data_IF_911466931169
#
_entry.id   IF_911466931169
#
_cell.length_a   1.000
_cell.length_b   1.000
_cell.length_c   1.000
_cell.angle_alpha   90.00
_cell.angle_beta   90.00
_cell.angle_gamma   90.00
#
_symmetry.space_group_name_H-M   'P 1'
#
loop_
_entity.id
_entity.type
_entity.pdbx_description
1 polymer ?
#
# COMPACT_ATOMS: atom_id res chain seq x y z
N UNK A 1 -18.22 5.60 -2.83
CA UNK A 1 -17.06 5.42 -3.18
C UNK A 1 -16.05 6.11 -1.92
N UNK A 2 -16.47 7.40 -2.19
CA UNK A 2 -15.51 8.66 -1.50
C UNK A 2 -16.01 8.51 0.02
N UNK A 3 -17.58 8.44 0.09
CA UNK A 3 -17.46 8.33 1.94
C UNK A 3 -16.44 7.20 2.65
N UNK A 4 -16.10 6.31 1.90
CA UNK A 4 -15.47 5.03 2.15
C UNK A 4 -14.28 5.64 2.52
N UNK A 5 -13.76 6.22 1.38
CA UNK A 5 -11.79 7.37 1.21
C UNK A 5 -12.24 8.19 2.59
N UNK A 6 -12.97 8.77 2.74
CA UNK A 6 -13.03 9.34 4.35
C UNK A 6 -13.02 8.98 5.86
N UNK A 7 -13.73 7.80 5.62
CA UNK A 7 -13.46 6.97 7.05
C UNK A 7 -12.29 6.18 6.92
N UNK A 8 -11.87 5.50 5.69
CA UNK A 8 -10.70 5.06 6.00
C UNK A 8 -9.55 6.41 6.53
N UNK A 9 -9.30 7.56 5.61
CA UNK A 9 -8.51 8.69 6.42
C UNK A 9 -8.11 8.87 7.43
N UNK A 10 -9.93 9.22 8.02
CA UNK A 10 -10.35 9.83 9.96
C UNK A 10 -9.24 8.64 10.62
N UNK A 11 -9.19 7.33 9.92
CA UNK A 11 -8.91 5.87 10.70
C UNK A 11 -9.98 5.21 10.86
N UNK A 12 -10.86 5.68 11.05
CA UNK A 12 -12.17 4.73 11.31
C UNK A 12 -12.66 3.59 10.49
N UNK A 13 -11.85 2.57 10.29
CA UNK A 13 -11.55 1.96 9.66
C UNK A 13 -12.45 0.70 9.46
N UNK A 14 -13.02 0.56 10.83
CA UNK A 14 -14.64 -0.18 10.96
C UNK A 14 -15.35 0.21 10.67
N UNK A 15 -15.87 1.52 11.11
CA UNK A 15 -16.97 2.26 10.24
C UNK A 15 -16.82 1.73 8.74
N UNK A 16 -15.45 1.87 8.21
CA UNK A 16 -15.73 1.94 6.43
C UNK A 16 -15.74 0.20 6.19
N UNK A 17 -15.53 -0.95 6.95
CA UNK A 17 -15.30 -2.49 6.62
C UNK A 17 -17.19 -2.69 7.15
N UNK A 18 -17.43 -2.18 7.61
CA UNK A 18 -18.92 -2.51 8.02
C UNK A 18 -19.89 -1.76 6.57
N UNK A 19 -19.99 -0.89 5.99
CA UNK A 19 -20.36 -0.22 5.12
C UNK A 19 -19.90 -0.56 4.19
N UNK A 20 -19.42 -1.68 3.97
CA UNK A 20 -18.28 -2.28 2.83
C UNK A 20 -19.18 -3.50 2.81
N UNK A 21 -19.23 -4.11 3.54
CA UNK A 21 -20.48 -5.42 4.39
C UNK A 21 -21.80 -5.14 4.29
N UNK A 22 -22.26 -4.30 4.48
CA UNK A 22 -24.18 -4.11 4.13
C UNK A 22 -24.32 -3.96 2.76
N UNK A 23 -23.67 -3.58 1.76
CA UNK A 23 -23.71 -3.40 0.54
C UNK A 23 -22.74 -4.10 -0.62
N UNK A 24 -23.78 -4.66 -1.82
CA UNK A 24 -23.73 -5.59 -3.00
C UNK A 24 -23.01 -4.33 -4.19
N UNK A 25 -21.98 -4.28 -4.35
CA UNK A 25 -21.26 -3.48 -5.02
C UNK A 25 -21.23 -3.87 -6.64
N UNK A 26 -21.62 -3.59 -7.54
CA UNK A 26 -21.59 -3.79 -8.82
C UNK A 26 -19.92 -4.38 -9.24
N UNK A 27 -19.43 -5.00 -10.55
CA UNK A 27 -17.99 -4.62 -10.90
C UNK A 27 -17.84 -3.42 -11.32
N UNK A 28 -16.68 -2.69 -11.09
CA UNK A 28 -16.43 -1.19 -11.60
C UNK A 28 -16.99 -0.40 -11.00
N UNK A 29 -17.95 -0.70 -10.11
CA UNK A 29 -18.70 0.09 -9.08
C UNK A 29 -17.89 1.39 -8.40
N UNK A 30 -17.80 2.70 -9.24
CA UNK A 30 -16.76 3.39 -8.90
C UNK A 30 -15.49 4.16 -9.55
N UNK A 31 -14.81 2.58 -10.05
CA UNK A 31 -14.37 2.91 -10.56
C UNK A 31 -12.75 1.41 -10.41
N UNK A 32 -12.09 0.79 -11.14
CA UNK A 32 -11.54 -0.57 -11.46
C UNK A 32 -10.72 -0.65 -10.33
N UNK A 33 -10.68 -1.67 -9.32
CA UNK A 33 -10.25 -1.97 -8.06
C UNK A 33 -10.37 -0.80 -6.79
N UNK A 34 -11.03 0.35 -7.06
CA UNK A 34 -11.36 0.74 -5.77
C UNK A 34 -12.09 0.27 -4.95
N UNK A 35 -12.83 -0.77 -4.64
CA UNK A 35 -13.67 -0.95 -4.08
C UNK A 35 -12.99 -2.25 -3.23
N UNK A 36 -11.96 -2.52 -4.07
CA UNK A 36 -10.83 -3.69 -3.35
C UNK A 36 -9.74 -3.11 -2.51
N UNK A 37 -9.56 -1.81 -3.14
CA UNK A 37 -8.70 -0.65 -2.35
C UNK A 37 -9.08 -0.53 -1.19
N UNK A 38 -10.13 -0.08 -0.80
CA UNK A 38 -11.10 -0.02 0.40
C UNK A 38 -11.35 -1.06 1.30
N UNK A 39 -11.28 -2.33 0.83
CA UNK A 39 -11.59 -3.50 1.71
C UNK A 39 -9.73 -3.71 1.61
N UNK A 40 -8.85 -3.87 1.29
CA UNK A 40 -7.92 -4.36 1.58
C UNK A 40 -7.20 -3.02 2.82
N UNK A 41 -7.14 -2.01 2.48
CA UNK A 41 -6.98 -0.67 3.22
C UNK A 41 -7.73 -0.86 4.72
N UNK A 42 -9.12 -0.97 5.14
CA UNK A 42 -9.76 -1.17 6.09
C UNK A 42 -8.90 -2.77 7.25
N UNK A 43 -9.01 -3.48 6.29
CA UNK A 43 -8.53 -5.08 6.98
C UNK A 43 -6.89 -4.86 7.35
N UNK A 44 -6.11 -4.56 6.86
CA UNK A 44 -4.75 -4.45 6.96
C UNK A 44 -4.55 -3.35 7.92
N UNK A 45 -5.05 -2.14 8.14
CA UNK A 45 -5.12 -1.01 8.99
C UNK A 45 -5.82 -1.42 10.38
N UNK A 46 -7.22 -2.18 10.67
CA UNK A 46 -7.29 -2.74 11.65
C UNK A 46 -5.83 -4.04 12.62
N UNK A 47 -5.69 -4.75 10.98
CA UNK A 47 -4.97 -5.55 11.80
C UNK A 47 -3.33 -4.97 12.41
N UNK A 48 -3.06 -3.76 11.52
CA UNK A 48 -1.90 -3.08 12.58
C UNK A 48 -2.54 -2.89 13.68
N UNK A 49 -4.17 -2.08 13.81
CA UNK A 49 -4.49 -1.61 15.27
C UNK A 49 -4.67 -2.64 16.04
N UNK A 50 -4.44 -3.63 16.04
CA UNK A 50 -4.88 -5.41 16.71
C UNK A 50 -3.19 -5.20 17.25
N UNK A 51 -2.21 -5.58 16.10
CA UNK A 51 -1.25 -5.77 17.09
C UNK A 51 -0.56 -4.75 17.57
N UNK A 52 -0.60 -3.03 17.61
CA UNK A 52 -0.22 -2.40 18.63
C UNK A 52 -1.11 -2.54 19.81
N UNK A 53 -2.34 -3.25 19.90
CA UNK A 53 -3.09 -3.50 21.34
C UNK A 53 -2.37 -4.97 21.61
N UNK A 54 -1.14 -5.88 21.14
CA UNK A 54 -0.98 -6.70 21.65
C UNK A 54 -2.23 -8.33 21.30
N UNK A 55 -2.75 -7.72 20.37
CA UNK A 55 -3.84 -8.72 19.98
C UNK A 55 -3.53 -9.35 18.69
N UNK A 56 -2.38 -10.17 18.36
CA UNK A 56 -1.65 -11.04 17.04
C UNK A 56 -3.11 -11.67 16.72
N UNK A 57 -3.63 -12.20 17.37
CA UNK A 57 -4.70 -13.46 16.30
C UNK A 57 -5.98 -12.93 15.93
N UNK A 58 -6.14 -11.62 16.21
CA UNK A 58 -7.26 -10.82 15.73
C UNK A 58 -6.77 -10.31 14.14
N UNK A 59 -4.93 -9.96 14.75
CA UNK A 59 -4.59 -9.85 12.85
C UNK A 59 -4.36 -10.48 12.06
N UNK A 60 -3.64 -11.90 12.20
CA UNK A 60 -4.28 -12.61 11.75
C UNK A 60 -5.61 -13.21 11.12
N UNK A 61 -6.86 -12.96 11.87
CA UNK A 61 -7.99 -13.25 11.50
C UNK A 61 -8.35 -12.41 9.99
N UNK A 62 -8.20 -10.99 10.60
CA UNK A 62 -8.23 -9.25 9.46
C UNK A 62 -7.43 -9.78 8.19
N UNK A 63 -5.99 -10.27 8.45
CA UNK A 63 -5.26 -10.66 7.21
C UNK A 63 -5.49 -11.53 6.63
N UNK A 64 -5.86 -12.84 7.61
CA UNK A 64 -6.65 -13.95 6.38
C UNK A 64 -7.87 -13.64 5.52
N UNK A 65 -8.55 -12.79 6.05
CA UNK A 65 -9.55 -12.56 5.03
C UNK A 65 -9.31 -11.98 3.58
N UNK A 66 -8.14 -11.28 3.64
CA UNK A 66 -7.89 -10.60 2.47
C UNK A 66 -7.39 -12.31 1.12
N UNK A 67 -7.34 -13.24 1.65
CA UNK A 67 -7.22 -14.19 0.73
C UNK A 67 -8.32 -14.33 -0.44
N UNK A 68 -9.53 -14.38 0.31
CA UNK A 68 -10.59 -14.71 -0.70
C UNK A 68 -12.04 -13.39 -0.22
N UNK A 69 -11.54 -12.54 -1.33
CA UNK A 69 -12.91 -11.58 -1.12
C UNK A 69 -14.32 -11.55 -1.51
N UNK A 70 -15.28 -11.09 -0.60
CA UNK A 70 -16.18 -11.48 -0.40
C UNK A 70 -16.37 -11.15 -1.54
N UNK A 71 -17.86 -12.09 -2.00
CA UNK A 71 -18.59 -11.90 -3.59
C UNK A 71 -19.63 -10.38 -3.40
N UNK A 72 -19.59 -9.55 -2.54
CA UNK A 72 -20.51 -8.39 -2.06
C UNK A 72 -19.24 -7.11 -2.82
N UNK A 73 -18.24 -7.78 -2.67
CA UNK A 73 -16.95 -6.87 -3.86
C UNK A 73 -17.52 -6.21 -5.03
N UNK A 74 -18.34 -7.82 -5.72
CA UNK A 74 -18.38 -7.67 -7.12
C UNK A 74 -17.13 -7.28 -8.03
N UNK A 75 -15.93 -7.53 -7.59
CA UNK A 75 -14.31 -7.82 -8.19
C UNK A 75 -13.69 -9.23 -7.52
N UNK A 76 -12.74 -9.66 -7.98
CA UNK A 76 -12.05 -10.56 -8.03
C UNK A 76 -10.49 -9.95 -7.70
N UNK A 77 -9.91 -11.28 -7.08
CA UNK A 77 -8.32 -10.32 -6.63
C UNK A 77 -7.80 -10.75 -8.08
N UNK A 78 -6.67 -10.21 -8.62
CA UNK A 78 -6.25 -10.69 -9.97
C UNK A 78 -4.74 -11.04 -9.72
N UNK A 79 -4.77 -12.39 -10.44
CA UNK A 79 -3.56 -13.02 -10.92
C UNK A 79 -2.13 -12.70 -10.52
N UNK A 80 -1.25 -12.90 -9.23
CA UNK A 80 -0.18 -12.47 -9.48
C UNK A 80 0.09 -11.06 -9.22
N UNK A 81 -0.98 -10.64 -8.33
CA UNK A 81 -0.95 -9.25 -7.39
C UNK A 81 0.00 -9.82 -6.61
N UNK A 82 1.18 -8.97 -6.65
CA UNK A 82 1.82 -8.52 -5.46
C UNK A 82 0.98 -8.47 -4.11
N UNK A 83 1.80 -8.76 -3.10
CA UNK A 83 0.61 -8.54 -1.28
C UNK A 83 1.52 -8.61 -0.34
N UNK A 84 2.99 -8.18 -0.65
CA UNK A 84 4.52 -8.08 0.34
C UNK A 84 3.88 -7.51 1.95
N UNK A 85 3.26 -6.63 1.66
CA UNK A 85 2.45 -6.06 2.94
C UNK A 85 1.54 -6.95 3.59
N UNK A 86 0.79 -7.79 3.06
CA UNK A 86 -0.05 -8.89 3.94
C UNK A 86 0.65 -9.59 4.64
N UNK A 87 1.49 -10.58 3.64
CA UNK A 87 2.37 -11.21 4.02
C UNK A 87 3.92 -10.95 5.43
N UNK A 88 4.09 -9.59 5.08
CA UNK A 88 4.82 -9.08 5.99
C UNK A 88 4.03 -8.92 7.37
N UNK A 89 2.62 -8.33 7.50
CA UNK A 89 2.34 -8.11 8.69
C UNK A 89 1.54 -9.31 9.27
N UNK A 90 1.55 -10.76 8.63
CA UNK A 90 1.39 -12.06 8.91
C UNK A 90 2.78 -12.34 9.80
N UNK A 91 3.97 -12.16 9.15
CA UNK A 91 4.50 -12.70 9.42
C UNK A 91 4.86 -11.85 10.97
N UNK A 92 4.91 -10.77 11.34
CA UNK A 92 5.08 -9.31 12.50
C UNK A 92 3.94 -10.38 13.52
N UNK A 93 2.68 -11.07 13.32
CA UNK A 93 1.83 -11.56 14.35
C UNK A 93 2.64 -12.98 14.45
N UNK A 94 2.96 -13.27 13.51
CA UNK A 94 3.11 -14.68 14.21
C UNK A 94 4.43 -14.78 15.32
N UNK A 95 5.29 -13.29 14.58
CA UNK A 95 6.56 -12.79 15.76
C UNK A 95 6.15 -12.99 16.95
N UNK A 96 4.87 -12.00 16.93
CA UNK A 96 4.18 -11.79 18.71
C UNK A 96 3.58 -13.23 19.15
N UNK A 97 3.39 -14.18 18.33
CA UNK A 97 2.52 -15.21 19.30
C UNK A 97 4.11 -16.41 19.24
N UNK A 98 4.89 -15.91 19.12
CA UNK A 98 6.25 -16.81 19.48
C UNK A 98 6.25 -18.28 18.65
N UNK A 99 6.12 -17.42 17.33
CA UNK A 99 5.69 -18.63 16.01
C UNK A 99 6.74 -18.30 15.20
N UNK A 100 8.09 -19.17 15.61
CA UNK A 100 9.62 -18.14 14.51
C UNK A 100 9.19 -18.95 12.61
N UNK A 101 8.91 -20.10 12.87
CA UNK A 101 8.83 -21.09 11.91
C UNK A 101 7.66 -20.34 10.97
N UNK A 102 6.51 -20.34 11.34
CA UNK A 102 5.11 -18.99 10.55
C UNK A 102 5.72 -18.09 9.97
N UNK A 103 6.36 -17.00 10.70
CA UNK A 103 6.95 -15.84 10.64
C UNK A 103 7.74 -15.79 9.55
N UNK A 104 8.68 -16.96 10.07
CA UNK A 104 9.61 -16.83 8.53
C UNK A 104 9.42 -17.33 7.23
N UNK A 105 8.15 -18.02 7.20
CA UNK A 105 7.91 -18.51 5.95
C UNK A 105 6.70 -17.48 5.22
N UNK A 106 6.08 -16.78 5.98
CA UNK A 106 5.85 -15.16 5.41
C UNK A 106 6.20 -14.29 5.39
N UNK A 107 7.45 -14.33 5.73
CA UNK A 107 8.52 -13.04 5.16
C UNK A 107 9.42 -13.63 4.18
N UNK A 108 9.68 -14.88 3.95
CA UNK A 108 10.05 -15.86 2.52
C UNK A 108 9.19 -14.97 1.38
N UNK A 109 7.91 -15.37 1.85
CA UNK A 109 6.96 -14.64 0.46
C UNK A 109 7.13 -13.08 0.38
N UNK A 110 6.97 -12.07 1.45
CA UNK A 110 6.68 -11.13 1.47
C UNK A 110 8.30 -10.57 0.43
N UNK A 111 9.32 -11.68 0.56
CA UNK A 111 10.76 -11.18 -0.09
C UNK A 111 10.25 -11.13 -1.78
N UNK A 112 9.30 -11.94 -2.03
CA UNK A 112 9.05 -12.28 -3.79
C UNK A 112 8.96 -10.82 -4.54
N UNK A 113 9.01 -10.55 -5.32
CA UNK A 113 8.71 -9.76 -6.45
C UNK A 113 9.94 -8.72 -6.74
N UNK A 114 9.65 -7.70 -7.73
CA UNK A 114 10.04 -6.93 -8.71
C UNK A 114 10.65 -6.00 -7.29
N UNK A 115 11.94 -5.70 -7.14
CA UNK A 115 13.09 -5.05 -6.37
C UNK A 115 13.15 -3.36 -6.58
N UNK A 116 12.94 -3.34 -8.77
CA UNK A 116 13.19 -1.71 -9.35
C UNK A 116 11.69 -1.39 -9.28
N UNK A 117 11.83 -0.05 -8.58
CA UNK A 117 10.60 0.46 -8.88
C UNK A 117 9.81 1.14 -10.39
N UNK A 118 8.80 1.24 -10.90
CA UNK A 118 8.04 1.64 -11.99
C UNK A 118 7.43 3.16 -11.80
N UNK A 119 7.29 3.49 -12.99
CA UNK A 119 6.35 4.29 -12.56
C UNK A 119 4.43 3.52 -12.60
N UNK A 120 4.29 4.31 -11.98
CA UNK A 120 2.66 3.64 -11.86
C UNK A 120 1.53 5.14 -12.48
N UNK A 121 1.42 4.33 -13.34
CA UNK A 121 0.00 5.54 -14.10
C UNK A 121 -0.92 4.88 -14.19
N UNK A 122 -1.22 3.64 -13.91
CA UNK A 122 -2.48 2.87 -14.03
C UNK A 122 -2.50 2.00 -12.76
N UNK A 123 -4.08 1.95 -12.34
CA UNK A 123 -4.55 1.29 -10.78
C UNK A 123 -3.48 -0.01 -11.06
N UNK A 124 -3.47 -1.42 -12.11
CA UNK A 124 -2.81 -2.17 -11.71
C UNK A 124 -1.29 -1.85 -11.44
N UNK A 125 -0.58 -1.51 -11.45
CA UNK A 125 0.80 -1.06 -11.99
C UNK A 125 1.06 -1.30 -10.56
N UNK A 126 2.81 -2.13 -10.50
CA UNK A 126 3.36 -2.02 -9.17
C UNK A 126 3.60 -1.06 -8.80
N UNK A 127 2.78 -1.28 -6.96
CA UNK A 127 2.56 -0.35 -5.86
C UNK A 127 3.79 -0.21 -5.27
N UNK A 128 4.50 1.20 -4.77
CA UNK A 128 5.58 1.35 -4.35
C UNK A 128 5.91 0.42 -3.05
N UNK A 129 4.40 0.29 -2.02
CA UNK A 129 4.52 -0.48 -0.97
C UNK A 129 4.72 -1.98 -1.05
N UNK A 130 4.46 -2.42 -2.17
CA UNK A 130 5.35 -3.58 -2.06
C UNK A 130 6.67 -3.76 -2.15
N UNK A 131 7.36 -2.85 -2.37
CA UNK A 131 8.80 -2.79 -2.43
C UNK A 131 9.45 -2.52 -1.38
N UNK A 132 8.84 -1.52 -0.80
CA UNK A 132 8.68 -1.40 0.70
C UNK A 132 8.67 -2.36 1.61
N UNK A 133 7.55 -3.07 1.76
CA UNK A 133 7.38 -4.42 2.55
C UNK A 133 8.37 -5.45 2.25
N UNK A 134 8.54 -6.09 0.98
CA UNK A 134 9.59 -6.54 0.79
C UNK A 134 11.14 -6.16 1.24
N UNK A 135 11.47 -4.70 1.11
CA UNK A 135 12.46 -4.36 2.05
C UNK A 135 12.52 -4.57 3.76
N UNK A 136 11.44 -4.53 4.30
CA UNK A 136 11.20 -4.87 5.35
C UNK A 136 10.92 -6.33 5.90
N UNK A 137 10.60 -6.98 4.83
CA UNK A 137 11.34 -8.48 4.72
C UNK A 137 12.12 -8.94 5.57
N UNK A 138 13.50 -8.51 4.25
CA UNK A 138 14.93 -8.47 4.57
C UNK A 138 15.10 -8.40 5.56
N UNK A 139 14.86 -6.92 5.91
CA UNK A 139 15.40 -6.31 7.42
C UNK A 139 15.07 -7.33 9.02
N UNK A 140 13.65 -7.69 8.39
CA UNK A 140 13.34 -8.89 9.69
C UNK A 140 13.97 -10.24 9.63
N UNK A 141 14.41 -10.13 8.86
CA UNK A 141 15.10 -11.99 8.56
C UNK A 141 17.29 -11.64 8.94
N UNK A 142 17.52 -10.35 9.03
CA UNK A 142 18.46 -9.87 8.79
C UNK A 142 19.54 -9.73 8.55
N UNK A 143 19.03 -9.50 7.05
CA UNK A 143 19.93 -9.02 5.68
C UNK A 143 19.84 -7.11 5.74
N UNK A 144 20.51 -6.64 6.66
CA UNK A 144 19.96 -5.15 6.47
C UNK A 144 20.53 -4.54 4.93
N UNK A 145 21.75 -5.12 4.62
CA UNK A 145 22.46 -4.15 3.42
C UNK A 145 21.63 -4.48 2.39
N UNK A 146 21.28 -5.99 1.68
CA UNK A 146 20.21 -5.58 1.32
C UNK A 146 18.78 -5.20 0.79
N UNK A 147 18.41 -4.76 2.02
CA UNK A 147 17.15 -4.31 2.37
C UNK A 147 17.71 -2.95 2.26
N UNK A 148 18.52 -2.35 2.66
CA UNK A 148 19.12 -0.89 2.08
C UNK A 148 19.10 -0.66 0.93
N UNK A 149 20.03 -1.30 -0.19
CA UNK A 149 19.42 -1.48 -1.47
C UNK A 149 18.19 -1.10 -2.27
N UNK A 150 17.26 -1.83 -1.43
CA UNK A 150 16.18 -1.76 -2.36
C UNK A 150 15.39 -0.38 -1.66
N UNK A 151 15.60 0.08 -0.76
CA UNK A 151 14.81 1.58 -0.01
C UNK A 151 15.90 2.65 -0.71
N UNK A 152 17.21 2.06 -1.38
CA UNK A 152 18.22 3.06 -1.81
C UNK A 152 17.87 2.94 -3.43
N UNK A 153 16.70 2.19 -3.77
CA UNK A 153 16.22 2.23 -5.27
C UNK A 153 14.71 3.11 -5.49
N UNK A 154 14.27 2.68 -4.59
CA UNK A 154 12.95 4.06 -4.20
C UNK A 154 13.67 5.12 -4.11
N UNK A 155 14.75 5.69 -3.28
CA UNK A 155 15.14 7.20 -3.50
C UNK A 155 15.69 7.08 -4.51
N UNK A 156 16.27 6.54 -5.06
CA UNK A 156 16.98 7.13 -6.55
C UNK A 156 15.82 7.46 -7.63
N UNK A 157 14.96 6.53 -7.57
CA UNK A 157 13.44 6.32 -8.93
C UNK A 157 12.64 8.15 -8.79
N UNK A 158 12.51 8.24 -7.25
CA UNK A 158 11.78 9.27 -6.93
C UNK A 158 12.69 10.20 -6.93
N UNK A 159 13.75 10.80 -7.26
CA UNK A 159 15.00 11.40 -7.62
C UNK A 159 14.94 11.70 -9.28
N UNK A 160 15.34 10.71 -9.76
CA UNK A 160 15.80 10.57 -11.29
C UNK A 160 14.56 11.05 -12.12
N UNK A 161 13.29 10.62 -11.36
CA UNK A 161 11.91 10.63 -12.06
C UNK A 161 10.92 12.09 -11.89
N UNK A 162 11.33 12.80 -11.07
CA UNK A 162 10.55 13.68 -10.18
C UNK A 162 10.27 15.18 -11.23
N UNK A 163 10.81 14.76 -12.63
CA UNK A 163 11.16 16.19 -13.20
C UNK A 163 10.07 15.79 -14.72
N UNK A 164 9.75 14.41 -15.16
CA UNK A 164 9.88 13.48 -15.85
C UNK A 164 8.35 14.45 -16.45
N UNK A 165 8.29 14.52 -18.08
CA UNK A 165 6.82 15.22 -18.41
C UNK A 165 6.49 14.05 -18.96
N UNK A 166 5.20 13.45 -18.72
CA UNK A 166 4.21 12.40 -18.89
C UNK A 166 3.29 12.63 -19.68
N UNK A 167 3.06 11.66 -20.73
CA UNK A 167 2.30 11.57 -21.98
C UNK A 167 1.29 9.89 -21.87
N UNK A 168 0.71 10.02 -21.85
CA UNK A 168 -0.55 8.80 -21.96
C UNK A 168 -0.61 8.73 -23.33
N UNK A 169 -0.28 7.42 -23.88
CA UNK A 169 -0.64 7.12 -25.56
C UNK A 169 -2.39 7.19 -25.58
N UNK A 170 -2.42 8.36 -26.45
CA UNK A 170 -4.03 8.31 -26.98
C UNK A 170 -4.91 7.03 -27.09
N UNK A 171 -4.33 5.90 -26.92
CA UNK A 171 -5.29 4.59 -27.39
C UNK A 171 -4.92 3.65 -25.61
N UNK A 172 -4.47 4.24 -25.13
CA UNK A 172 -4.62 4.03 -23.75
C UNK A 172 -6.27 3.59 -23.35
N UNK A 173 -6.04 2.67 -22.93
CA UNK A 173 -7.93 1.81 -22.51
C UNK A 173 -7.95 1.76 -20.94
N UNK A 174 -6.88 1.23 -20.36
CA UNK A 174 -6.73 1.02 -18.80
C UNK A 174 -6.70 2.43 -17.78
N UNK A 175 -6.85 3.54 -18.54
CA UNK A 175 -6.86 4.56 -17.42
C UNK A 175 -8.39 4.40 -16.03
N UNK A 176 -7.64 4.65 -14.69
CA UNK A 176 -8.68 4.82 -13.46
C UNK A 176 -10.14 5.17 -13.49
N UNK A 177 -9.41 6.46 -14.30
CA UNK A 177 -11.08 7.39 -14.35
C UNK A 177 -11.22 7.68 -15.23
N UNK A 178 -12.35 8.29 -15.30
CA UNK A 178 -13.30 8.68 -16.90
C UNK A 178 -12.59 9.95 -16.70
N UNK A 179 -12.32 10.15 -17.92
CA UNK A 179 -11.27 11.64 -18.08
C UNK A 179 -12.72 12.34 -19.09
N UNK A 180 -13.22 12.79 -17.95
CA UNK A 180 -14.24 13.82 -18.13
C UNK A 180 -13.39 15.28 -17.82
N UNK A 181 -12.25 15.29 -17.55
CA UNK A 181 -11.52 16.28 -17.30
C UNK A 181 -9.77 15.64 -17.49
N UNK A 182 -9.00 16.67 -18.16
CA UNK A 182 -7.59 16.50 -17.90
C UNK A 182 -6.99 16.49 -16.51
N UNK A 183 -6.26 15.69 -16.56
CA UNK A 183 -5.18 15.47 -15.38
C UNK A 183 -3.54 15.88 -15.88
N UNK A 184 -2.98 16.80 -14.29
CA UNK A 184 -1.67 16.81 -14.67
C UNK A 184 -1.02 15.51 -14.51
N UNK A 185 -0.57 15.26 -15.17
CA UNK A 185 0.05 13.50 -15.18
C UNK A 185 1.73 14.10 -14.82
N UNK A 186 2.14 15.09 -14.81
CA UNK A 186 3.02 15.34 -14.73
C UNK A 186 3.28 15.98 -12.30
N UNK A 187 2.24 16.64 -11.92
CA UNK A 187 1.86 16.55 -10.68
C UNK A 187 1.86 14.81 -10.10
N UNK A 188 0.67 13.93 -10.56
CA UNK A 188 0.60 12.64 -10.48
C UNK A 188 2.01 12.20 -10.25
N UNK A 189 3.37 12.39 -10.97
CA UNK A 189 4.13 11.69 -11.46
C UNK A 189 5.43 12.25 -10.26
N UNK A 190 4.79 13.31 -10.13
CA UNK A 190 5.78 14.31 -9.05
C UNK A 190 5.19 13.75 -7.50
N UNK A 191 4.23 13.14 -7.30
CA UNK A 191 3.34 13.36 -6.30
C UNK A 191 3.96 11.96 -5.89
N UNK A 192 3.63 10.61 -6.84
CA UNK A 192 4.60 9.35 -6.73
C UNK A 192 5.78 9.12 -6.28
N UNK A 193 6.27 10.25 -6.91
CA UNK A 193 8.11 10.32 -6.77
C UNK A 193 8.01 10.49 -5.26
N UNK A 194 7.79 11.58 -5.38
CA UNK A 194 7.86 11.78 -3.18
C UNK A 194 7.31 10.90 -2.17
N UNK A 195 6.16 10.27 -2.77
CA UNK A 195 5.38 8.89 -2.38
C UNK A 195 6.99 7.82 -2.11
N UNK A 196 7.44 7.53 -3.04
CA UNK A 196 8.42 6.30 -2.96
C UNK A 196 9.61 6.80 -2.40
N UNK A 197 10.31 8.31 -2.15
CA UNK A 197 11.36 8.76 -1.36
C UNK A 197 10.90 8.91 -0.08
N UNK A 198 9.60 8.70 0.46
CA UNK A 198 9.12 9.16 1.80
C UNK A 198 9.05 7.58 2.38
N UNK A 199 8.85 6.50 1.80
CA UNK A 199 9.07 5.38 1.77
C UNK A 199 10.27 5.01 1.82
N UNK A 200 11.14 5.31 1.25
CA UNK A 200 13.02 4.85 0.79
C UNK A 200 13.04 5.07 2.15
N UNK A 201 12.98 6.57 2.30
CA UNK A 201 13.63 7.74 3.61
C UNK A 201 13.12 6.61 5.18
N UNK A 202 11.76 6.49 5.03
CA UNK A 202 11.21 5.62 6.21
C UNK A 202 11.75 4.14 6.62
N UNK A 203 12.14 3.37 5.34
CA UNK A 203 12.23 1.82 5.74
C UNK A 203 14.00 2.04 5.84
N UNK A 204 15.32 3.55 5.81
CA UNK A 204 16.36 3.79 6.25
C UNK A 204 16.48 4.36 7.85
N UNK A 205 14.96 4.38 8.65
CA UNK A 205 14.64 5.16 9.63
C UNK A 205 15.06 6.44 9.50
N UNK A 206 15.00 7.01 8.94
CA UNK A 206 15.10 8.83 8.65
C UNK A 206 13.69 9.29 8.92
N UNK A 207 13.40 9.50 9.68
CA UNK A 207 11.77 9.40 9.94
C UNK A 207 11.20 11.01 9.61
N UNK A 208 12.46 11.92 9.76
CA UNK A 208 12.45 13.82 9.42
C UNK A 208 11.94 13.69 8.30
N UNK A 209 12.77 13.11 7.03
CA UNK A 209 12.99 13.25 5.70
C UNK A 209 11.73 12.55 5.03
N UNK A 210 11.48 10.74 5.70
CA UNK A 210 9.64 10.55 5.31
C UNK A 210 8.63 11.74 5.69
N UNK A 211 8.60 11.67 6.59
CA UNK A 211 7.14 12.79 6.79
C UNK A 211 7.67 14.21 6.30
N UNK A 212 8.54 14.99 6.11
CA UNK A 212 8.64 15.96 5.42
C UNK A 212 8.01 15.35 3.75
N UNK A 213 8.52 14.39 3.32
CA UNK A 213 8.01 14.26 1.92
C UNK A 213 7.00 13.12 1.99
N UNK A 214 5.66 12.72 2.80
CA UNK A 214 4.45 12.51 3.27
C UNK A 214 3.72 13.71 3.10
N UNK A 215 4.16 14.59 3.92
CA UNK A 215 3.44 15.82 4.27
C UNK A 215 3.67 16.63 2.77
N UNK A 216 4.29 16.47 2.10
CA UNK A 216 3.85 17.43 0.58
C UNK A 216 3.41 16.51 -0.30
N UNK A 217 3.08 15.01 -0.39
CA UNK A 217 2.46 14.26 -1.14
C UNK A 217 1.12 14.60 -0.81
N UNK A 218 1.08 14.42 1.01
CA UNK A 218 -0.56 15.34 1.44
C UNK A 218 -0.78 16.46 1.07
N UNK A 219 -0.31 17.21 0.61
CA UNK A 219 -0.77 18.73 0.39
C UNK A 219 -0.71 18.96 -0.93
N UNK A 220 -0.34 17.95 -1.79
CA UNK A 220 -0.79 18.37 -3.28
C UNK A 220 -1.98 17.18 -3.58
N UNK A 221 -2.16 16.05 -2.51
CA UNK A 221 -3.23 14.90 -2.60
C UNK A 221 -3.76 15.18 -1.47
N UNK A 222 -4.53 15.33 -0.80
CA UNK A 222 -4.83 15.32 0.49
C UNK A 222 -5.91 13.94 0.15
N UNK A 223 -5.69 13.32 -0.45
CA UNK A 223 -6.84 11.95 -0.62
C UNK A 223 -5.71 10.58 -0.53
N UNK A 224 -4.36 11.02 -0.48
CA UNK A 224 -3.37 9.95 -1.30
C UNK A 224 -3.18 9.11 0.50
N UNK A 225 -3.74 7.68 0.59
CA UNK A 225 -3.74 6.77 1.63
C UNK A 225 -2.67 6.16 1.42
N UNK A 226 -1.74 5.98 0.72
CA UNK A 226 -0.42 5.47 1.09
C UNK A 226 0.60 6.60 2.50
N UNK A 227 0.39 7.76 1.88
CA UNK A 227 1.15 8.73 2.76
C UNK A 227 0.55 8.92 4.01
N UNK A 228 -1.05 8.80 4.07
CA UNK A 228 -1.73 9.40 5.19
C UNK A 228 -1.22 8.21 6.42
N UNK A 229 -1.01 6.77 5.88
CA UNK A 229 -1.00 5.44 6.32
C UNK A 229 0.58 5.18 7.08
N UNK A 230 1.48 5.94 6.46
CA UNK A 230 2.81 5.46 6.14
C UNK A 230 3.00 6.31 7.36
N UNK A 231 2.69 7.68 7.18
CA UNK A 231 3.08 9.32 8.27
C UNK A 231 3.10 8.85 9.60
N UNK A 232 1.45 8.22 9.73
CA UNK A 232 0.64 7.77 10.82
C UNK A 232 1.08 6.48 11.61
N UNK A 233 1.50 5.48 10.68
CA UNK A 233 2.01 4.24 11.86
C UNK A 233 3.15 4.42 12.88
N UNK A 234 2.50 3.69 13.87
CA UNK A 234 3.71 3.24 15.02
C UNK A 234 4.65 2.56 14.92
N UNK A 235 3.89 1.53 14.09
CA UNK A 235 4.30 0.00 14.11
C UNK A 235 5.75 0.29 13.18
N UNK A 236 6.32 0.77 12.47
CA UNK A 236 7.36 1.02 11.46
C UNK A 236 8.17 1.56 11.66
#
# INVERSE_FOLDING_TARGET
MERLTIYNQLGDFETAKALIAERKFQPWEGGEGKIVLQFCTCNIELAKQALEQNEPRIALQLLNELELYPDNLGEGKLPGKPENDIYYWRGVAYEMMDRPEEAYAEFEKAKQGDIIPKQAIFYNDPQPENIFYQAKAWQKSGDERYASTIFENLLAFGKDHMDDHIRIDYFAVSLPELMVFDQDLDNKNAIHCLYMMGLGYLGRNDRRQADECFSEVLKRDVNHIGAGIHLNCRLL
#
